data_IF_463321870915
#
_entry.id   IF_463321870915
#
_cell.length_a   1.000
_cell.length_b   1.000
_cell.length_c   1.000
_cell.angle_alpha   90.00
_cell.angle_beta   90.00
_cell.angle_gamma   90.00
#
_symmetry.space_group_name_H-M   'P 1'
#
loop_
_entity.id
_entity.type
_entity.pdbx_description
1 polymer ?
#
# COMPACT_ATOMS: atom_id res chain seq x y z
N UNK A 1 -9.63 -13.97 -8.91
CA UNK A 1 -9.47 -13.49 -7.66
C UNK A 1 -9.63 -14.86 -6.82
N UNK A 2 -7.90 -15.76 -6.66
CA UNK A 2 -7.72 -16.77 -6.04
C UNK A 2 -8.25 -16.99 -4.62
N UNK A 3 -9.27 -17.68 -4.03
CA UNK A 3 -9.77 -17.65 -2.56
C UNK A 3 -8.59 -17.29 -1.42
N UNK A 4 -7.46 -17.60 -2.18
CA UNK A 4 -6.37 -16.81 -0.75
C UNK A 4 -6.19 -15.75 -0.91
N UNK A 5 -6.29 -14.91 -1.87
CA UNK A 5 -5.81 -14.06 -2.11
C UNK A 5 -7.17 -12.66 -1.78
N UNK A 6 -8.26 -13.10 -1.66
CA UNK A 6 -9.28 -12.77 -1.04
C UNK A 6 -9.40 -12.72 0.44
N UNK A 7 -8.65 -13.41 1.03
CA UNK A 7 -8.11 -13.85 2.70
C UNK A 7 -7.22 -12.67 3.03
N UNK A 8 -6.38 -12.39 2.02
CA UNK A 8 -5.12 -11.41 2.27
C UNK A 8 -5.34 -10.41 2.06
N UNK A 9 -6.42 -9.45 1.17
CA UNK A 9 -6.80 -8.22 0.73
C UNK A 9 -8.19 -8.11 2.20
N UNK A 10 -8.67 -9.01 2.41
CA UNK A 10 -9.51 -9.12 3.92
C UNK A 10 -8.79 -8.54 4.92
N UNK A 11 -7.94 -9.45 4.91
CA UNK A 11 -6.74 -9.41 6.55
C UNK A 11 -6.62 -7.84 6.84
N UNK A 12 -6.06 -7.34 5.17
CA UNK A 12 -5.46 -5.93 5.23
C UNK A 12 -6.43 -5.18 5.24
N UNK A 13 -7.70 -4.92 5.01
CA UNK A 13 -9.00 -3.97 5.30
C UNK A 13 -9.70 -4.57 6.70
N UNK A 14 -9.17 -5.25 6.96
CA UNK A 14 -9.29 -5.28 8.93
C UNK A 14 -8.13 -4.26 9.72
N UNK A 15 -7.19 -4.59 9.05
CA UNK A 15 -6.17 -3.85 9.68
C UNK A 15 -6.08 -2.46 9.63
N UNK A 16 -5.88 -2.64 8.31
CA UNK A 16 -6.14 -0.79 8.02
C UNK A 16 -7.35 -0.04 8.72
N UNK A 17 -8.35 -0.32 8.77
CA UNK A 17 -9.51 0.04 9.71
C UNK A 17 -9.50 0.26 10.72
N UNK A 18 -8.38 -1.43 12.05
CA UNK A 18 -8.22 -1.22 13.18
C UNK A 18 -7.10 0.08 13.14
N UNK A 19 -6.29 -0.12 12.54
CA UNK A 19 -5.46 1.49 12.55
C UNK A 19 -6.46 3.06 12.95
N UNK A 20 -6.86 2.61 11.67
CA UNK A 20 -7.84 3.91 11.13
C UNK A 20 -8.56 4.69 12.53
N UNK A 21 -9.44 3.42 12.67
CA UNK A 21 -10.45 3.38 13.58
C UNK A 21 -10.04 3.53 15.07
N UNK A 22 -8.79 3.41 15.29
CA UNK A 22 -8.30 3.08 16.80
C UNK A 22 -8.71 4.79 17.58
N UNK A 23 -8.36 6.12 16.89
CA UNK A 23 -8.46 7.04 17.45
C UNK A 23 -9.97 7.39 17.55
N UNK A 24 -11.02 7.41 16.96
CA UNK A 24 -12.42 7.55 17.35
C UNK A 24 -13.00 6.74 18.21
N UNK A 25 -12.19 4.88 18.45
CA UNK A 25 -12.63 4.04 20.00
C UNK A 25 -12.04 4.83 20.76
N UNK A 26 -10.91 5.53 20.83
CA UNK A 26 -10.24 6.30 22.02
C UNK A 26 -11.76 7.65 22.67
N UNK A 27 -12.62 8.16 21.65
CA UNK A 27 -13.01 9.43 21.44
C UNK A 27 -14.46 9.10 21.83
N UNK A 28 -14.85 7.51 22.14
CA UNK A 28 -16.37 7.24 21.97
C UNK A 28 -17.06 7.30 20.64
N UNK A 29 -16.79 7.75 19.56
CA UNK A 29 -17.03 8.43 18.05
C UNK A 29 -17.53 6.85 17.35
N UNK A 30 -18.56 6.13 17.60
CA UNK A 30 -19.45 5.00 17.16
C UNK A 30 -19.00 5.22 15.32
N UNK A 31 -20.10 6.93 14.45
CA UNK A 31 -19.59 7.27 13.65
C UNK A 31 -18.11 7.27 12.65
N UNK A 32 -17.90 7.68 13.71
CA UNK A 32 -16.35 7.41 13.19
C UNK A 32 -15.72 6.08 13.25
N UNK A 33 -15.76 5.57 13.55
CA UNK A 33 -15.49 4.06 13.61
C UNK A 33 -16.15 3.56 12.27
N UNK A 34 -17.17 3.86 11.76
CA UNK A 34 -18.20 3.40 10.91
C UNK A 34 -17.37 4.04 9.73
N UNK A 35 -17.34 5.19 9.51
CA UNK A 35 -16.53 5.92 8.31
C UNK A 35 -15.40 5.38 8.44
N UNK A 36 -14.87 5.07 9.37
CA UNK A 36 -13.25 4.46 9.48
C UNK A 36 -12.67 2.91 8.37
N UNK A 37 -13.97 1.98 8.68
CA UNK A 37 -14.44 0.88 8.15
C UNK A 37 -14.10 1.46 6.27
N UNK A 38 -15.06 2.18 6.53
CA UNK A 38 -15.66 2.91 4.88
C UNK A 38 -14.48 3.05 3.82
N UNK A 39 -13.28 3.87 4.90
CA UNK A 39 -11.95 4.49 4.49
C UNK A 39 -11.41 3.42 3.78
N UNK A 40 -10.89 2.74 4.97
CA UNK A 40 -10.25 1.20 4.51
C UNK A 40 -10.41 0.45 3.39
N UNK A 41 -11.65 -0.14 3.21
CA UNK A 41 -12.33 -0.77 1.70
C UNK A 41 -11.60 0.18 1.06
N UNK A 42 -12.45 1.37 0.41
CA UNK A 42 -11.63 2.17 -0.28
C UNK A 42 -10.28 2.35 -0.76
N UNK A 43 -9.61 2.70 0.44
CA UNK A 43 -8.12 2.54 0.14
C UNK A 43 -7.58 1.21 -0.46
N UNK A 44 -8.09 0.02 0.39
CA UNK A 44 -7.37 -1.01 -0.38
C UNK A 44 -7.77 -1.16 -1.41
N UNK A 45 -9.54 -1.14 -1.42
CA UNK A 45 -10.47 -1.07 -3.04
C UNK A 45 -9.74 -0.93 -3.90
N UNK A 46 -9.70 0.71 -3.82
CA UNK A 46 -8.21 1.14 -5.41
C UNK A 46 -7.49 0.93 -5.28
N UNK A 47 -6.82 0.98 -4.20
CA UNK A 47 -4.92 0.24 -4.51
C UNK A 47 -5.14 -1.24 -5.06
N UNK A 48 -5.73 -2.01 -5.02
CA UNK A 48 -5.87 -3.35 -5.20
C UNK A 48 -6.36 -3.36 -7.06
N UNK A 49 -7.53 -2.60 -7.04
CA UNK A 49 -8.57 -2.77 -8.22
C UNK A 49 -7.34 -2.06 -9.40
N UNK A 50 -6.42 -0.74 -9.12
CA UNK A 50 -5.79 0.34 -9.55
C UNK A 50 -4.72 -0.85 -10.25
N UNK A 51 -3.85 -1.34 -9.54
CA UNK A 51 -3.35 -2.51 -9.64
C UNK A 51 -3.58 -3.54 -10.89
N UNK A 52 -4.84 -4.12 -10.91
CA UNK A 52 -5.13 -5.40 -11.69
C UNK A 52 -5.29 -4.94 -12.69
N UNK A 53 -5.99 -3.76 -12.52
CA UNK A 53 -6.28 -2.79 -14.56
C UNK A 53 -4.75 -2.74 -14.87
N UNK A 54 -3.89 -2.40 -14.60
CA UNK A 54 -2.35 -1.82 -15.10
C UNK A 54 -2.00 -3.17 -15.41
N UNK A 55 -2.08 -4.24 -14.40
CA UNK A 55 -1.58 -5.77 -14.40
C UNK A 55 -2.38 -5.97 -16.18
N UNK A 56 -3.67 -6.04 -16.54
CA UNK A 56 -4.68 -6.78 -17.32
C UNK A 56 -4.23 -5.74 -18.72
N UNK A 57 -3.70 -4.52 -18.75
CA UNK A 57 -3.06 -3.99 -19.84
C UNK A 57 -2.24 -4.33 -20.55
N UNK A 58 -0.99 -4.79 -19.15
CA UNK A 58 0.07 -5.79 -19.63
C UNK A 58 0.26 -7.38 -19.75
N UNK A 59 -1.07 -7.73 -20.22
CA UNK A 59 -1.13 -9.24 -20.23
C UNK A 59 -0.18 -9.62 -18.64
N UNK A 60 -0.61 -9.06 -17.42
CA UNK A 60 0.16 -10.28 -16.43
C UNK A 60 -1.12 -10.21 -15.46
N UNK A 61 -1.15 -11.22 -14.53
CA UNK A 61 -1.91 -10.97 -13.10
C UNK A 61 -0.76 -10.39 -11.80
N UNK A 62 -2.10 -9.91 -11.01
CA UNK A 62 -1.34 -9.60 -9.77
C UNK A 62 -1.83 -10.18 -8.54
N UNK A 63 -1.25 -11.02 -7.78
CA UNK A 63 -1.17 -11.20 -6.58
C UNK A 63 -0.59 -10.49 -5.45
N UNK A 64 -2.40 -9.76 -4.57
CA UNK A 64 -1.70 -9.77 -3.47
C UNK A 64 -1.12 -10.27 -2.65
N UNK A 65 -0.27 -10.03 -1.65
CA UNK A 65 0.14 -10.42 -0.57
C UNK A 65 -0.11 -9.60 0.83
N UNK A 66 0.14 -9.82 2.47
CA UNK A 66 0.41 -9.67 3.09
C UNK A 66 2.14 -9.07 3.41
N UNK A 67 2.12 -8.16 3.61
CA UNK A 67 3.74 -7.38 3.23
C UNK A 67 4.15 -8.54 4.56
N UNK A 68 5.34 -9.33 4.10
CA UNK A 68 5.91 -10.07 4.61
C UNK A 68 7.72 -9.85 4.93
N UNK A 69 8.51 -10.06 6.15
CA UNK A 69 9.82 -9.78 5.67
C UNK A 69 10.54 -11.08 5.95
N UNK A 70 11.21 -11.43 4.88
CA UNK A 70 12.00 -13.08 5.16
C UNK A 70 13.96 -12.84 5.40
N UNK A 71 13.92 -11.51 5.32
CA UNK A 71 15.63 -11.70 5.44
C UNK A 71 15.44 -10.70 6.98
N UNK A 72 16.35 -10.78 7.70
CA UNK A 72 17.07 -10.00 8.80
C UNK A 72 18.54 -9.61 9.14
N UNK A 73 18.74 -8.21 9.55
CA UNK A 73 20.07 -8.14 9.07
C UNK A 73 20.87 -7.76 7.87
N UNK A 74 22.12 -7.45 7.51
CA UNK A 74 22.59 -7.04 6.59
C UNK A 74 23.63 -8.39 5.45
N UNK A 75 23.31 -9.45 6.16
CA UNK A 75 24.13 -10.72 5.76
C UNK A 75 23.07 -11.61 5.01
N UNK A 76 23.24 -12.06 4.36
CA UNK A 76 22.81 -12.93 2.77
C UNK A 76 22.37 -14.44 3.86
N UNK A 77 22.92 -14.72 4.75
CA UNK A 77 22.09 -16.20 4.81
C UNK A 77 21.47 -15.91 6.26
N UNK A 78 21.40 -14.65 6.71
CA UNK A 78 20.45 -14.50 7.95
C UNK A 78 19.24 -14.67 6.95
N UNK A 79 18.09 -15.47 7.29
CA UNK A 79 16.92 -15.22 7.03
C UNK A 79 16.00 -16.31 7.96
N UNK A 80 14.51 -15.65 7.83
CA UNK A 80 13.66 -16.66 8.67
C UNK A 80 13.31 -18.00 8.20
N UNK A 81 12.84 -18.72 9.02
CA UNK A 81 12.46 -19.84 8.58
C UNK A 81 11.28 -20.09 7.55
N UNK A 82 10.02 -19.06 8.06
CA UNK A 82 9.07 -18.92 7.36
C UNK A 82 9.05 -17.27 7.42
N UNK A 83 8.09 -16.57 6.38
CA UNK A 83 7.96 -15.03 6.06
C UNK A 83 7.07 -14.86 7.24
N UNK A 84 7.85 -13.71 8.23
CA UNK A 84 6.91 -13.37 9.25
C UNK A 84 6.23 -11.81 8.77
N UNK A 85 5.06 -12.08 8.96
CA UNK A 85 3.97 -10.95 8.36
C UNK A 85 3.81 -9.78 9.00
N UNK A 86 4.85 -8.93 8.67
CA UNK A 86 5.35 -7.50 9.49
C UNK A 86 3.99 -6.56 9.09
N UNK A 87 3.14 -6.89 7.59
CA UNK A 87 2.42 -6.04 7.10
C UNK A 87 1.36 -6.12 7.84
N UNK A 88 1.10 -7.05 9.11
CA UNK A 88 0.56 -7.42 10.52
C UNK A 88 0.77 -6.97 11.53
N UNK A 89 2.06 -7.04 12.04
CA UNK A 89 2.59 -7.14 13.47
C UNK A 89 3.24 -5.90 13.08
N UNK A 90 4.10 -4.90 12.34
CA UNK A 90 4.18 -3.68 12.19
C UNK A 90 3.26 -2.60 12.28
N UNK A 91 2.27 -2.32 11.50
CA UNK A 91 0.91 -1.40 12.25
C UNK A 91 0.46 -1.51 13.22
N UNK A 92 0.27 -2.98 13.99
CA UNK A 92 -0.11 -3.14 15.10
C UNK A 92 0.61 -2.80 16.36
N UNK A 93 2.00 -2.95 16.33
CA UNK A 93 3.05 -2.93 17.28
C UNK A 93 3.09 -1.08 16.88
N UNK A 94 3.23 -0.54 15.91
CA UNK A 94 3.55 1.23 15.98
C UNK A 94 2.37 2.13 16.39
N UNK A 95 1.21 1.16 16.38
CA UNK A 95 0.02 1.21 16.75
C UNK A 95 -0.21 1.87 18.83
N UNK A 96 0.18 0.53 19.08
CA UNK A 96 0.45 -0.10 20.83
C UNK A 96 1.66 1.05 20.95
N UNK A 97 3.14 1.16 20.69
CA UNK A 97 3.94 2.00 20.73
C UNK A 97 3.43 3.55 21.14
N UNK A 98 2.88 4.08 19.81
CA UNK A 98 2.57 5.25 19.47
C UNK A 98 1.30 5.66 20.24
N UNK A 99 0.96 4.79 21.05
CA UNK A 99 0.05 4.74 22.63
C UNK A 99 0.27 5.10 23.70
N UNK A 100 1.52 4.35 24.16
CA UNK A 100 2.41 4.08 25.22
C UNK A 100 3.27 4.88 25.38
N UNK A 101 3.69 5.01 24.37
CA UNK A 101 5.23 5.95 24.55
C UNK A 101 5.34 7.49 23.72
N UNK A 102 4.28 7.46 23.13
CA UNK A 102 4.15 8.73 22.02
C UNK A 102 2.89 10.05 22.37
N UNK A 103 1.60 9.43 22.68
CA UNK A 103 0.64 9.61 22.94
C UNK A 103 0.83 11.18 24.04
N UNK A 104 1.91 10.50 25.24
CA UNK A 104 1.86 11.96 26.27
C UNK A 104 2.71 13.07 25.80
N UNK A 105 3.65 12.66 24.17
CA UNK A 105 4.34 13.85 23.70
C UNK A 105 3.45 14.71 22.75
N UNK A 106 1.99 13.53 22.63
CA UNK A 106 1.30 14.64 21.16
C UNK A 106 1.96 14.42 20.22
N UNK A 107 2.21 13.47 19.65
CA UNK A 107 2.97 12.71 18.92
C UNK A 107 2.36 11.58 18.34
N UNK A 108 1.64 11.20 16.60
CA UNK A 108 0.81 9.96 16.39
C UNK A 108 1.49 9.24 15.13
N UNK A 109 2.49 8.67 14.83
CA UNK A 109 2.77 8.14 14.06
C UNK A 109 1.87 6.43 14.16
N UNK A 110 0.93 6.83 12.52
CA UNK A 110 0.43 5.78 12.11
C UNK A 110 1.02 4.87 11.08
N UNK A 111 1.98 3.78 10.91
CA UNK A 111 2.28 2.87 9.94
C UNK A 111 0.78 2.41 9.41
N UNK A 112 1.28 2.54 7.49
CA UNK A 112 0.01 2.03 7.00
C UNK A 112 0.44 1.14 5.92
N UNK A 113 1.57 0.52 5.79
CA UNK A 113 2.25 -0.22 4.92
C UNK A 113 1.82 -1.68 5.44
N UNK A 114 0.51 -2.04 4.56
CA UNK A 114 0.30 -3.82 5.17
C UNK A 114 -0.03 -4.67 3.65
N UNK A 115 0.15 -4.23 2.39
CA UNK A 115 -0.15 -4.92 1.28
C UNK A 115 0.84 -4.72 0.40
N UNK A 116 1.71 -5.93 -0.25
CA UNK A 116 2.45 -5.79 -0.84
C UNK A 116 1.76 -7.12 -2.49
N UNK A 117 2.63 -7.14 -3.61
CA UNK A 117 2.34 -7.50 -4.69
C UNK A 117 2.94 -8.45 -5.73
N UNK A 118 2.43 -9.24 -6.14
CA UNK A 118 3.75 -10.27 -6.82
C UNK A 118 2.82 -10.05 -8.37
N UNK A 119 3.52 -9.36 -9.51
CA UNK A 119 3.15 -9.93 -10.74
C UNK A 119 3.59 -11.09 -10.90
N UNK A 120 2.30 -11.57 -12.04
CA UNK A 120 2.43 -12.93 -12.76
C UNK A 120 2.52 -12.89 -14.33
N UNK A 121 3.42 -13.53 -15.07
CA UNK A 121 3.00 -13.70 -16.30
C UNK A 121 1.61 -14.62 -16.69
N UNK A 122 0.84 -13.99 -17.73
CA UNK A 122 0.02 -14.69 -18.28
C UNK A 122 0.07 -16.05 -19.10
N UNK A 123 -0.39 -16.97 -19.06
CA UNK A 123 -0.23 -17.87 -19.90
C UNK A 123 -0.28 -17.67 -21.65
N UNK A 124 -1.50 -16.87 -22.11
CA UNK A 124 -1.42 -15.68 -22.65
C UNK A 124 -0.50 -15.34 -23.26
N UNK A 125 0.32 -14.86 -22.62
CA UNK A 125 1.45 -14.00 -22.78
C UNK A 125 2.73 -14.52 -23.59
N UNK A 126 2.88 -15.49 -22.77
CA UNK A 126 4.14 -16.87 -23.24
C UNK A 126 3.64 -17.64 -24.44
N UNK A 127 1.99 -17.98 -24.79
CA UNK A 127 1.82 -18.09 -25.77
C UNK A 127 1.82 -17.17 -27.46
N UNK A 128 1.91 -15.87 -26.71
CA UNK A 128 2.35 -14.94 -28.17
C UNK A 128 3.52 -15.10 -28.83
N UNK A 129 4.25 -15.99 -28.23
CA UNK A 129 5.71 -15.67 -28.83
C UNK A 129 6.22 -15.17 -30.29
N UNK A 130 5.44 -14.95 -31.13
CA UNK A 130 5.97 -14.30 -32.73
C UNK A 130 4.88 -13.19 -32.23
N UNK A 131 5.76 -12.18 -32.20
CA UNK A 131 5.26 -10.26 -32.91
C UNK A 131 6.06 -9.54 -31.71
N UNK A 132 6.37 -8.09 -31.97
CA UNK A 132 6.92 -7.26 -31.62
C UNK A 132 7.20 -6.98 -30.09
N UNK A 133 6.08 -7.52 -29.43
CA UNK A 133 6.56 -7.74 -27.53
C UNK A 133 6.58 -9.69 -27.04
N UNK A 134 7.82 -10.17 -27.48
CA UNK A 134 8.39 -11.66 -28.06
C UNK A 134 8.87 -11.65 -26.33
N UNK A 135 8.44 -10.37 -25.80
CA UNK A 135 8.96 -10.99 -24.21
C UNK A 135 8.14 -11.94 -23.13
N UNK A 136 8.89 -13.16 -23.26
CA UNK A 136 8.31 -13.88 -22.12
C UNK A 136 8.29 -13.35 -20.46
N UNK A 137 8.77 -12.79 -20.21
CA UNK A 137 9.58 -12.62 -19.17
C UNK A 137 9.34 -11.23 -18.42
N UNK A 138 8.77 -11.23 -16.96
CA UNK A 138 7.77 -9.98 -16.71
C UNK A 138 9.38 -9.14 -16.19
N UNK A 139 9.66 -7.84 -17.11
CA UNK A 139 10.87 -6.95 -16.34
C UNK A 139 10.23 -6.38 -15.24
N UNK A 140 10.94 -5.86 -14.71
CA UNK A 140 11.16 -4.95 -13.54
C UNK A 140 10.62 -3.44 -14.14
N UNK A 141 10.63 -3.17 -15.32
CA UNK A 141 9.75 -1.56 -15.81
C UNK A 141 8.46 -2.15 -15.50
N UNK A 142 7.70 -3.27 -15.96
CA UNK A 142 6.44 -3.82 -15.76
C UNK A 142 6.07 -3.43 -14.18
N UNK A 143 6.72 -4.37 -13.71
CA UNK A 143 6.89 -4.18 -12.01
C UNK A 143 6.50 -2.75 -11.18
N UNK A 144 7.15 -2.13 -11.94
CA UNK A 144 7.58 -0.76 -11.44
C UNK A 144 6.21 0.06 -12.08
N UNK A 145 5.46 -0.12 -13.24
CA UNK A 145 4.72 0.60 -13.80
C UNK A 145 3.60 0.14 -13.28
N UNK A 146 3.29 -1.18 -12.77
CA UNK A 146 2.01 -1.70 -12.15
C UNK A 146 1.78 -1.06 -10.72
N UNK A 147 3.79 -1.23 -9.73
CA UNK A 147 3.02 -0.43 -8.70
C UNK A 147 2.60 1.23 -8.60
N UNK A 148 3.36 2.01 -9.87
CA UNK A 148 3.57 3.38 -9.85
C UNK A 148 1.63 3.73 -10.23
N UNK A 149 0.94 2.46 -10.75
CA UNK A 149 -0.55 3.42 -11.21
C UNK A 149 -1.22 2.70 -9.98
N UNK A 150 -1.15 1.76 -8.83
CA UNK A 150 -1.51 1.60 -8.14
C UNK A 150 -1.89 3.08 -6.89
N UNK A 151 -0.30 3.38 -7.02
CA UNK A 151 0.27 4.66 -5.89
C UNK A 151 -0.94 5.65 -6.82
N UNK A 152 -0.96 6.22 -8.25
CA UNK A 152 -1.33 6.89 -8.63
C UNK A 152 -3.28 7.11 -8.49
N UNK A 153 -3.40 5.59 -8.37
CA UNK A 153 -5.12 5.45 -8.28
C UNK A 153 -4.95 5.96 -6.55
N UNK A 154 -4.71 6.09 -5.79
CA UNK A 154 -4.72 6.53 -4.77
C UNK A 154 -4.72 8.01 -4.51
N UNK A 155 -3.46 8.40 -5.21
CA UNK A 155 -3.52 10.08 -5.16
C UNK A 155 -5.10 10.66 -5.66
N UNK A 156 -5.18 10.31 -7.02
CA UNK A 156 -7.05 10.62 -7.79
C UNK A 156 -7.68 10.62 -6.20
N UNK A 157 -7.77 9.05 -6.00
CA UNK A 157 -8.66 9.05 -4.91
C UNK A 157 -8.28 10.01 -3.40
N UNK A 158 -7.41 10.47 -3.26
CA UNK A 158 -7.27 11.29 -2.07
C UNK A 158 -7.69 12.72 -2.52
N UNK A 159 -7.22 13.30 -3.61
CA UNK A 159 -7.74 14.71 -4.41
C UNK A 159 -9.53 14.46 -4.12
N UNK A 160 -9.89 13.30 -4.76
CA UNK A 160 -11.64 13.69 -4.53
C UNK A 160 -12.29 13.48 -3.17
N UNK A 161 -11.64 12.67 -2.39
CA UNK A 161 -11.96 12.97 -1.03
C UNK A 161 -11.77 14.15 -0.31
N UNK A 162 -10.50 14.58 -0.89
CA UNK A 162 -11.05 16.24 -0.64
C UNK A 162 -11.84 17.50 -0.86
N UNK A 163 -12.44 17.16 -2.49
CA UNK A 163 -13.40 17.76 -2.86
C UNK A 163 -14.79 17.20 -2.30
N UNK A 164 -14.87 16.22 -1.92
CA UNK A 164 -16.43 15.62 -1.09
C UNK A 164 -16.23 16.09 0.42
N UNK A 165 -14.95 17.07 0.96
CA UNK A 165 -15.44 17.42 2.22
C UNK A 165 -15.19 16.06 3.09
N UNK A 166 -14.43 15.53 2.73
CA UNK A 166 -13.83 13.63 3.84
C UNK A 166 -11.91 14.51 3.64
N UNK A 167 -11.98 15.64 4.40
CA UNK A 167 -10.27 15.78 4.87
C UNK A 167 -9.29 14.55 5.26
N UNK A 168 -10.14 14.34 6.97
CA UNK A 168 -9.63 12.85 7.43
C UNK A 168 -9.38 11.95 6.38
N UNK A 169 -10.14 11.70 5.42
CA UNK A 169 -10.30 10.22 4.16
C UNK A 169 -8.46 10.63 3.33
N UNK A 170 -8.93 12.39 2.86
CA UNK A 170 -7.74 12.27 2.26
C UNK A 170 -6.45 12.51 2.73
N UNK A 171 -6.45 12.76 4.15
CA UNK A 171 -5.31 12.69 5.05
C UNK A 171 -4.53 10.75 5.27
N UNK A 172 -5.61 10.36 5.82
CA UNK A 172 -5.34 9.10 6.00
C UNK A 172 -5.12 8.35 4.60
N UNK A 173 -5.21 8.77 3.22
CA UNK A 173 -4.77 8.17 2.04
C UNK A 173 -3.07 8.58 2.10
N UNK A 174 -3.13 9.77 2.59
CA UNK A 174 -1.87 10.65 2.14
C UNK A 174 -0.41 9.48 3.06
N UNK A 175 -1.02 9.35 4.35
CA UNK A 175 -0.07 8.52 5.22
C UNK A 175 0.02 7.15 4.55
N UNK A 176 -0.92 6.37 3.83
CA UNK A 176 -1.03 5.12 3.33
C UNK A 176 0.58 5.41 2.13
N UNK A 177 -0.12 6.37 0.82
CA UNK A 177 0.51 6.94 0.15
C UNK A 177 2.00 7.08 0.49
N UNK A 178 2.74 7.38 1.36
CA UNK A 178 4.00 7.72 2.10
C UNK A 178 4.77 6.33 2.38
N UNK A 179 3.81 5.33 3.38
CA UNK A 179 4.79 4.49 3.67
C UNK A 179 4.64 3.67 2.60
N UNK A 180 3.76 3.26 1.39
CA UNK A 180 4.15 2.04 0.68
C UNK A 180 5.20 2.99 -0.57
N UNK A 181 5.26 3.94 -0.78
CA UNK A 181 6.39 4.79 -1.20
C UNK A 181 8.00 4.51 -1.03
N UNK A 182 8.20 4.34 0.87
CA UNK A 182 9.38 4.20 0.78
C UNK A 182 9.98 2.74 0.65
N UNK A 183 11.20 2.93 0.08
CA UNK A 183 11.46 1.33 -0.95
C UNK A 183 12.44 0.69 0.18
N UNK A 184 11.26 -0.15 0.92
CA UNK A 184 11.06 -1.09 1.84
C UNK A 184 11.08 -2.67 2.08
N UNK A 185 11.92 -3.33 2.21
CA UNK A 185 11.50 -4.60 1.69
C UNK A 185 10.69 -4.78 0.25
N UNK A 186 9.78 -5.24 -0.28
CA UNK A 186 9.10 -6.06 -1.03
C UNK A 186 7.87 -4.57 -1.18
N UNK A 187 7.45 -3.60 -0.43
CA UNK A 187 6.81 -2.54 -0.80
C UNK A 187 7.01 -2.11 -2.07
N UNK A 188 5.87 -1.03 -2.45
CA UNK A 188 5.46 -0.82 -3.28
C UNK A 188 6.75 0.16 -4.40
N UNK A 189 6.75 1.17 -3.77
CA UNK A 189 8.19 1.61 -3.30
C UNK A 189 9.27 1.43 -4.01
N UNK A 190 9.86 -0.06 -3.47
CA UNK A 190 10.91 -0.65 -3.99
C UNK A 190 10.75 -1.29 -5.43
N UNK A 191 9.74 -1.67 -5.82
CA UNK A 191 9.52 -2.15 -7.18
C UNK A 191 9.39 -0.90 -8.23
N UNK A 192 8.80 0.06 -7.68
CA UNK A 192 8.81 1.44 -8.68
C UNK A 192 10.83 2.05 -8.78
N UNK A 193 11.34 2.24 -7.41
CA UNK A 193 12.67 2.12 -7.51
C UNK A 193 13.28 1.40 -8.44
N UNK A 194 13.30 0.41 -8.26
CA UNK A 194 14.27 -0.54 -9.08
C UNK A 194 13.42 -1.03 -10.56
N UNK A 195 12.43 -0.53 -10.80
CA UNK A 195 11.51 -0.61 -12.08
C UNK A 195 12.16 0.61 -12.96
N UNK A 196 12.09 1.42 -12.73
CA UNK A 196 12.46 3.71 -12.88
C UNK A 196 12.34 4.28 -11.62
N UNK A 197 13.56 4.49 -11.78
CA UNK A 197 13.74 5.50 -10.16
C UNK A 197 13.45 6.63 -10.71
N UNK A 198 13.08 7.46 -11.91
CA UNK A 198 13.13 8.64 -12.41
C UNK A 198 11.37 8.85 -11.89
N UNK A 199 10.76 7.46 -12.52
CA UNK A 199 9.08 7.47 -11.99
C UNK A 199 8.86 7.46 -10.55
N UNK A 200 9.96 7.20 -9.37
CA UNK A 200 9.47 6.30 -7.95
C UNK A 200 9.72 8.14 -7.54
N UNK A 201 11.29 8.78 -8.28
CA UNK A 201 11.74 10.12 -7.18
C UNK A 201 10.20 11.17 -7.66
N UNK A 202 9.90 11.32 -8.83
CA UNK A 202 8.47 12.28 -9.38
C UNK A 202 7.42 11.91 -8.59
N UNK A 203 6.95 10.47 -8.05
CA UNK A 203 6.32 10.11 -7.20
C UNK A 203 6.02 10.61 -5.35
N UNK A 204 7.13 10.44 -5.62
CA UNK A 204 7.98 10.34 -3.87
C UNK A 204 7.94 11.92 -3.55
N UNK A 205 8.06 12.72 -4.76
CA UNK A 205 8.18 14.48 -3.92
C UNK A 205 6.62 14.62 -4.23
N UNK A 206 5.85 14.09 -5.35
CA UNK A 206 4.06 14.26 -5.27
C UNK A 206 3.83 13.62 -4.02
N UNK A 207 4.10 12.54 -3.50
CA UNK A 207 3.46 12.05 -2.51
C UNK A 207 3.95 12.81 -0.89
N UNK A 208 5.77 13.29 -0.92
CA UNK A 208 5.63 14.51 -0.14
C UNK A 208 4.95 15.50 0.16
N UNK A 209 4.63 16.24 -1.01
CA UNK A 209 3.89 17.41 -1.23
C UNK A 209 2.23 17.27 -0.62
N UNK A 210 1.82 16.04 -0.85
CA UNK A 210 0.84 15.41 -0.51
C UNK A 210 0.63 15.45 1.29
N UNK A 211 1.35 14.67 1.73
CA UNK A 211 1.31 14.27 3.15
C UNK A 211 2.34 16.16 4.15
N UNK A 212 2.80 16.84 3.25
CA UNK A 212 2.66 18.06 3.80
C UNK A 212 1.70 19.27 3.74
N UNK A 213 1.01 18.87 2.90
CA UNK A 213 -0.46 19.67 2.88
C UNK A 213 -1.62 18.67 3.66
N UNK A 214 -1.98 17.30 4.01
CA UNK A 214 -2.58 16.72 4.57
C UNK A 214 -2.43 17.14 6.42
N UNK A 215 -0.77 17.48 6.62
CA UNK A 215 -0.39 17.86 7.76
C UNK A 215 -1.42 19.28 8.56
N UNK A 216 -1.22 20.22 7.33
CA UNK A 216 -2.09 21.55 7.36
C UNK A 216 -3.13 21.74 7.18
N UNK A 217 -4.07 20.77 7.03
CA UNK A 217 -5.55 20.68 6.69
C UNK A 217 -6.07 20.15 8.35
N UNK A 218 -6.81 20.96 8.85
CA UNK A 218 -7.18 21.01 10.58
C UNK A 218 -8.39 19.62 10.43
N UNK A 219 -8.14 18.92 11.36
CA UNK A 219 -9.39 17.52 11.53
C UNK A 219 -10.27 18.40 11.83
#
# INVERSE_FOLDING_TARGET
MAKGELSQVLAGVLILFAVISFGFVLEANWLGVLKGLIFAILIIGVHVLSKKWAAGLLDCDVEHKIWGVYRYGFKAHHHFKKEIPAGIIVPLFMLFFSVVFLWPMGILIKFMGILTYEARVLKRRAARRFGPYSYSELTEWHNGLIGAVGIVGLMFLAVIAYFVDQGYMSKMIAYYLFWNMLPISNLDGTQIFFGNRIVWVVLEVVTLLFVAYALVIPV
#
